data_IF_170599229961
#
_entry.id   IF_170599229961
#
_cell.length_a   1.000
_cell.length_b   1.000
_cell.length_c   1.000
_cell.angle_alpha   90.00
_cell.angle_beta   90.00
_cell.angle_gamma   90.00
#
_symmetry.space_group_name_H-M   'P 1'
#
loop_
_entity.id
_entity.type
_entity.pdbx_description
1 polymer ?
#
# COMPACT_ATOMS: atom_id res chain seq x y z
N UNK A 1 17.00 -14.74 -16.76
CA UNK A 1 17.75 -13.57 -17.01
C UNK A 1 16.89 -12.30 -16.29
N UNK A 2 18.33 -11.03 -16.39
CA UNK A 2 17.77 -10.34 -14.99
C UNK A 2 17.31 -10.06 -13.89
N UNK A 3 17.68 -10.92 -12.97
CA UNK A 3 17.05 -10.50 -11.12
C UNK A 3 17.71 -9.33 -11.19
N UNK A 4 16.45 -8.03 -10.97
CA UNK A 4 16.82 -6.83 -10.49
C UNK A 4 16.69 -7.01 -9.11
N UNK A 5 17.41 -7.00 -8.05
CA UNK A 5 17.42 -6.80 -6.93
C UNK A 5 17.34 -5.63 -6.86
N UNK A 6 16.40 -4.30 -6.67
CA UNK A 6 16.30 -3.22 -7.07
C UNK A 6 16.93 -3.30 -5.38
N UNK A 7 17.72 -2.18 -5.31
CA UNK A 7 18.63 -1.90 -3.48
C UNK A 7 17.70 -1.03 -3.00
N UNK A 8 16.57 -1.20 -2.65
CA UNK A 8 16.07 -0.55 -1.05
C UNK A 8 16.83 -0.55 -0.52
N UNK A 9 17.42 0.72 -0.40
CA UNK A 9 17.96 1.45 0.84
C UNK A 9 17.60 1.45 2.17
N UNK A 10 17.40 0.19 3.36
CA UNK A 10 16.74 0.42 4.43
C UNK A 10 16.06 1.45 4.80
N UNK A 11 14.28 1.54 4.55
CA UNK A 11 13.70 2.26 4.83
C UNK A 11 13.19 1.62 6.08
N UNK A 12 12.84 2.41 6.87
CA UNK A 12 12.25 1.84 8.34
C UNK A 12 10.81 1.08 8.37
N UNK A 13 10.78 -0.21 8.96
CA UNK A 13 9.55 -0.50 8.75
C UNK A 13 8.24 -0.19 9.17
N UNK A 14 8.54 0.59 9.96
CA UNK A 14 7.59 1.32 11.19
C UNK A 14 7.23 2.58 10.50
N UNK A 15 8.04 3.39 9.93
CA UNK A 15 7.83 4.64 9.05
C UNK A 15 7.22 4.50 8.15
N UNK A 16 6.99 2.92 7.41
CA UNK A 16 6.65 2.47 6.19
C UNK A 16 5.30 2.06 6.66
N UNK A 17 5.32 1.74 7.63
CA UNK A 17 3.50 1.40 8.21
C UNK A 17 2.93 2.64 8.29
N UNK A 18 3.17 3.52 9.21
CA UNK A 18 2.66 4.45 9.65
C UNK A 18 2.73 5.58 8.07
N UNK A 19 2.96 5.67 7.23
CA UNK A 19 3.33 5.90 5.96
C UNK A 19 1.89 5.45 5.08
N UNK A 20 2.22 4.12 5.29
CA UNK A 20 1.24 3.48 3.95
C UNK A 20 -0.36 3.94 4.87
N UNK A 21 -0.44 3.80 6.24
CA UNK A 21 -1.54 4.54 6.67
C UNK A 21 -2.33 5.58 6.41
N UNK A 22 -1.34 6.19 6.43
CA UNK A 22 -1.48 7.89 5.77
C UNK A 22 -1.92 8.01 4.44
N UNK A 23 -1.99 7.19 3.28
CA UNK A 23 -1.63 7.31 2.42
C UNK A 23 -3.03 6.58 1.91
N UNK A 24 -3.89 5.68 2.88
CA UNK A 24 -5.42 5.15 3.00
C UNK A 24 -6.15 6.28 3.76
N UNK A 25 -5.86 7.24 4.05
CA UNK A 25 -6.68 8.06 5.09
C UNK A 25 -8.13 9.03 3.78
N UNK A 26 -9.00 8.69 4.30
CA UNK A 26 -9.94 9.52 3.72
C UNK A 26 -10.72 10.97 3.87
N UNK A 27 -11.14 11.29 3.71
CA UNK A 27 -11.62 12.73 3.96
C UNK A 27 -10.52 13.95 3.98
N UNK A 28 -10.38 14.88 4.31
CA UNK A 28 -9.28 16.17 4.16
C UNK A 28 -8.51 15.65 3.65
N UNK A 29 -8.03 14.37 4.12
CA UNK A 29 -6.25 14.01 3.29
C UNK A 29 -6.36 12.83 2.05
N UNK A 30 -7.41 12.99 1.88
CA UNK A 30 -7.57 11.96 0.47
C UNK A 30 -6.67 12.53 -0.91
N UNK A 31 -6.06 11.41 -0.99
CA UNK A 31 -5.08 11.15 -2.17
C UNK A 31 -3.89 12.42 -2.05
N UNK A 32 -3.98 13.14 -0.82
CA UNK A 32 -2.68 13.83 -0.14
C UNK A 32 -1.74 13.30 -0.05
N UNK A 33 -0.36 13.65 -0.07
CA UNK A 33 1.05 13.30 0.06
C UNK A 33 1.30 12.98 1.06
N UNK A 34 1.89 12.06 1.70
CA UNK A 34 2.32 11.87 2.96
C UNK A 34 3.49 12.61 3.51
N UNK A 35 3.83 13.44 2.83
CA UNK A 35 5.21 13.89 3.44
C UNK A 35 4.81 14.88 4.98
N UNK A 36 4.28 15.73 4.45
CA UNK A 36 3.71 16.82 5.34
C UNK A 36 3.37 15.84 7.31
N UNK A 37 2.63 14.79 6.58
CA UNK A 37 2.24 14.03 7.92
C UNK A 37 3.20 12.99 8.94
N UNK A 38 3.89 12.59 7.74
CA UNK A 38 5.54 11.93 7.83
C UNK A 38 6.25 12.53 8.98
N UNK A 39 6.72 14.18 7.83
CA UNK A 39 7.10 14.98 8.92
C UNK A 39 6.80 15.88 10.17
N UNK A 40 5.82 15.74 10.23
CA UNK A 40 5.12 15.93 11.49
C UNK A 40 5.33 14.89 12.65
N UNK A 41 5.23 13.29 12.13
CA UNK A 41 5.69 12.67 12.97
C UNK A 41 7.05 11.97 12.93
N UNK A 42 7.72 12.25 12.31
CA UNK A 42 9.07 12.12 12.19
C UNK A 42 10.13 13.11 11.88
N UNK A 43 10.29 14.22 12.85
CA UNK A 43 11.11 15.57 12.20
C UNK A 43 12.36 15.58 11.75
N UNK A 44 13.24 14.34 11.71
CA UNK A 44 14.55 14.13 11.65
C UNK A 44 14.33 13.18 10.33
N UNK A 45 13.28 13.17 9.44
CA UNK A 45 13.37 12.96 8.14
C UNK A 45 13.94 14.47 7.17
N UNK A 46 14.49 13.92 5.93
CA UNK A 46 15.03 15.00 5.03
C UNK A 46 13.95 14.62 3.86
N UNK A 47 14.12 16.11 2.87
CA UNK A 47 12.90 15.40 2.23
C UNK A 47 12.99 14.35 0.76
N UNK A 48 14.47 14.19 0.90
CA UNK A 48 14.87 12.98 0.25
C UNK A 48 13.98 11.51 1.07
N UNK A 49 14.36 11.33 2.11
CA UNK A 49 13.43 10.21 2.75
C UNK A 49 12.15 10.57 2.79
N UNK A 50 11.11 11.75 2.65
CA UNK A 50 10.20 11.98 2.77
C UNK A 50 9.50 11.48 1.29
N UNK A 51 10.24 11.95 0.03
CA UNK A 51 9.57 11.55 -0.95
C UNK A 51 9.69 9.86 -1.28
N UNK A 52 10.91 9.04 -0.35
CA UNK A 52 11.35 7.50 -1.06
C UNK A 52 9.62 7.06 -0.10
N UNK A 53 9.58 7.77 1.22
CA UNK A 53 8.19 7.13 1.65
C UNK A 53 7.43 7.22 1.16
N UNK A 54 7.17 8.54 0.53
CA UNK A 54 5.64 8.80 -0.07
C UNK A 54 5.40 7.99 -1.70
N UNK A 55 6.96 7.49 -2.42
CA UNK A 55 6.93 6.88 -3.74
C UNK A 55 6.22 5.12 -3.24
N UNK A 56 6.90 5.05 -1.94
CA UNK A 56 6.93 3.78 -2.02
C UNK A 56 5.32 3.05 -1.32
N UNK A 57 4.79 4.48 -0.79
CA UNK A 57 3.54 3.92 -0.16
C UNK A 57 2.33 4.00 -1.47
N UNK A 58 2.65 4.80 -2.44
CA UNK A 58 2.04 5.49 -3.72
C UNK A 58 1.99 4.00 -4.58
N UNK A 59 3.47 3.30 -4.79
CA UNK A 59 3.69 2.19 -5.45
C UNK A 59 2.86 0.71 -4.88
N UNK A 60 3.00 0.59 -3.53
CA UNK A 60 2.22 -0.36 -2.90
C UNK A 60 0.17 0.16 -3.14
N UNK A 61 0.24 1.50 -2.90
CA UNK A 61 -1.89 1.28 -3.13
C UNK A 61 -1.71 1.02 -4.56
N UNK A 62 -1.45 1.37 -5.95
CA UNK A 62 -1.12 1.38 -6.91
C UNK A 62 -1.07 -0.55 -7.55
N UNK A 63 0.06 -0.70 -6.71
CA UNK A 63 0.47 -2.90 -7.16
C UNK A 63 -1.51 -3.38 -6.13
N UNK A 64 -1.39 -2.89 -5.27
CA UNK A 64 -2.86 -3.35 -4.19
C UNK A 64 -3.97 -3.47 -4.98
N UNK A 65 -4.31 -1.86 -5.53
CA UNK A 65 -5.45 -1.92 -6.38
C UNK A 65 -5.33 -2.51 -7.64
N UNK A 66 -4.57 -2.15 -8.48
CA UNK A 66 -4.33 -3.39 -9.75
C UNK A 66 -4.68 -4.91 -9.48
N UNK A 67 -3.44 -5.23 -8.08
CA UNK A 67 -3.91 -6.93 -8.13
C UNK A 67 -5.50 -7.42 -7.79
N UNK A 68 -6.30 -6.05 -6.75
CA UNK A 68 -7.86 -6.54 -6.86
C UNK A 68 -8.46 -6.27 -8.05
N UNK A 69 -7.96 -5.37 -8.94
CA UNK A 69 -9.11 -5.19 -9.90
C UNK A 69 -9.06 -6.07 -11.27
N UNK A 70 -7.68 -6.76 -11.11
CA UNK A 70 -7.05 -7.68 -12.48
C UNK A 70 -7.65 -9.55 -12.04
N UNK A 71 -7.82 -9.13 -10.65
CA UNK A 71 -8.45 -10.77 -10.38
C UNK A 71 -9.94 -11.22 -9.55
N UNK A 72 -10.30 -10.83 -10.18
CA UNK A 72 -12.52 -10.54 -10.00
C UNK A 72 -12.77 -12.08 -9.53
N UNK A 73 -13.45 -12.27 -8.24
CA UNK A 73 -13.34 -13.70 -8.13
C UNK A 73 -14.55 -13.55 -8.69
N UNK A 74 -15.23 -14.96 -9.57
CA UNK A 74 -16.18 -15.12 -10.59
C UNK A 74 -17.34 -16.31 -9.44
N UNK A 75 -18.42 -15.71 -9.06
CA UNK A 75 -19.16 -16.32 -8.71
C UNK A 75 -20.31 -16.05 -9.79
N UNK A 76 -21.47 -17.03 -9.75
CA UNK A 76 -22.05 -17.64 -10.67
C UNK A 76 -23.18 -16.59 -10.85
N UNK A 77 -23.31 -15.61 -9.82
CA UNK A 77 -24.79 -14.67 -9.63
C UNK A 77 -24.09 -13.39 -9.23
N UNK A 78 -23.14 -13.00 -8.95
CA UNK A 78 -22.30 -11.72 -8.81
C UNK A 78 -20.43 -11.48 -8.28
N UNK A 79 -20.40 -10.61 -8.97
CA UNK A 79 -19.26 -9.75 -9.62
C UNK A 79 -18.40 -9.62 -7.93
N UNK A 80 -17.82 -11.00 -7.52
CA UNK A 80 -16.70 -10.42 -6.23
C UNK A 80 -15.43 -10.50 -6.06
N UNK A 81 -14.62 -10.27 -5.21
CA UNK A 81 -13.68 -10.14 -5.22
C UNK A 81 -12.62 -11.09 -5.00
N UNK A 82 -11.36 -10.97 -5.16
CA UNK A 82 -9.91 -11.97 -4.53
C UNK A 82 -10.28 -11.77 -3.49
N UNK A 83 -10.24 -13.44 -2.81
CA UNK A 83 -10.27 -14.07 -1.18
C UNK A 83 -8.75 -12.90 -0.55
N UNK A 84 -9.02 -12.97 0.38
CA UNK A 84 -8.20 -11.48 1.41
C UNK A 84 -6.92 -12.36 1.56
N UNK A 85 -6.77 -13.62 1.65
CA UNK A 85 -5.83 -14.86 2.01
C UNK A 85 -4.75 -14.47 0.52
N UNK A 86 -5.13 -14.79 -0.52
CA UNK A 86 -4.54 -14.58 -1.86
C UNK A 86 -4.20 -13.20 -2.17
N UNK A 87 -4.54 -11.89 -1.63
CA UNK A 87 -4.00 -10.71 -1.74
C UNK A 87 -3.09 -10.67 -0.43
N UNK A 88 -3.44 -11.09 0.94
CA UNK A 88 -2.35 -11.26 1.83
C UNK A 88 -0.65 -12.01 1.39
N UNK A 89 -1.20 -13.07 0.71
CA UNK A 89 0.12 -13.73 0.40
C UNK A 89 1.09 -13.21 -0.54
N UNK A 90 0.08 -12.47 -1.82
CA UNK A 90 0.64 -11.68 -3.16
C UNK A 90 1.64 -10.30 -2.20
N UNK A 91 1.04 -9.81 -1.25
CA UNK A 91 1.40 -8.70 -1.01
C UNK A 91 2.63 -8.80 -0.01
N UNK A 92 2.67 -9.62 0.91
CA UNK A 92 3.75 -10.05 1.91
C UNK A 92 5.27 -10.84 1.13
N UNK A 93 4.60 -11.60 0.05
CA UNK A 93 5.69 -11.92 -1.01
C UNK A 93 6.56 -10.38 -1.38
N UNK A 94 5.72 -9.23 -1.72
CA UNK A 94 6.66 -8.11 -2.45
C UNK A 94 6.90 -7.28 -1.04
N UNK A 95 6.39 -7.24 -0.50
CA UNK A 95 6.28 -6.23 1.11
C UNK A 95 6.14 -6.82 1.95
N UNK A 96 7.11 -7.31 2.49
CA UNK A 96 7.09 -8.04 3.89
C UNK A 96 7.02 -7.52 4.84
N UNK A 97 7.22 -6.02 5.33
CA UNK A 97 7.30 -5.00 6.34
C UNK A 97 5.72 -4.85 6.27
N UNK A 98 4.88 -5.08 5.85
CA UNK A 98 3.07 -4.47 5.91
C UNK A 98 2.86 -5.43 7.10
N UNK A 99 2.29 -4.62 8.06
CA UNK A 99 1.39 -4.97 8.95
C UNK A 99 0.19 -5.46 8.64
N UNK A 100 -0.42 -6.53 9.42
CA UNK A 100 -1.75 -7.17 9.02
C UNK A 100 -2.94 -6.06 9.40
N UNK A 101 -2.90 -5.23 10.18
CA UNK A 101 -3.99 -4.27 10.34
C UNK A 101 -3.59 -2.94 8.79
N UNK A 102 -2.70 -3.11 8.10
CA UNK A 102 -2.44 -2.18 6.88
C UNK A 102 -2.88 -3.07 5.92
N UNK A 103 -2.32 -4.29 5.46
CA UNK A 103 -2.93 -5.17 4.68
C UNK A 103 -4.41 -5.55 4.87
N UNK A 104 -5.23 -5.17 5.51
CA UNK A 104 -6.46 -5.36 5.63
C UNK A 104 -7.01 -3.82 5.64
N UNK A 105 -6.90 -2.89 5.62
CA UNK A 105 -7.66 -1.88 5.27
C UNK A 105 -6.88 -1.52 3.58
N UNK A 106 -5.97 -1.71 3.15
CA UNK A 106 -5.35 -2.19 2.00
C UNK A 106 -6.16 -2.64 1.15
N UNK A 107 -6.66 -3.87 1.50
CA UNK A 107 -7.50 -4.59 0.81
C UNK A 107 -8.64 -4.30 0.60
N UNK A 108 -9.49 -3.71 1.83
CA UNK A 108 -10.50 -2.78 2.01
C UNK A 108 -10.60 -1.81 0.73
N UNK A 109 -9.48 -1.08 0.77
CA UNK A 109 -9.85 0.27 0.02
C UNK A 109 -9.52 -0.47 -1.48
N UNK A 110 -8.90 -1.15 -2.08
CA UNK A 110 -8.63 -1.62 -2.90
C UNK A 110 -10.44 -1.93 -3.59
N UNK A 111 -10.98 -2.89 -2.80
CA UNK A 111 -12.22 -3.74 -2.98
C UNK A 111 -13.12 -2.25 -3.45
N UNK A 112 -13.18 -1.26 -2.41
CA UNK A 112 -13.87 -0.29 -2.74
C UNK A 112 -13.56 0.75 -4.19
N UNK A 113 -12.16 1.09 -4.19
CA UNK A 113 -12.09 1.51 -5.75
C UNK A 113 -12.39 0.34 -6.79
N UNK A 114 -12.23 -0.22 -6.50
CA UNK A 114 -12.54 -1.53 -7.89
C UNK A 114 -13.93 -1.71 -7.68
N UNK A 115 -14.63 -1.50 -6.95
CA UNK A 115 -16.10 -1.39 -7.15
C UNK A 115 -16.90 0.03 -7.76
N UNK A 116 -16.13 1.12 -7.71
CA UNK A 116 -16.61 2.16 -7.80
C UNK A 116 -16.20 2.21 -9.66
#
# INVERSE_FOLDING_TARGET
MFGTNKTCMNLNPEILNIGLDFSMEFGENWLKPINQRLLNKFPNLNLVELEKYNSVCKEVNNIANDFVYDNPAKNEKELTFIEFSKFENFMLQNFSWISKENLKRLYNQSCYYAYK
#
